data_IF_165094753469
#
_entry.id   IF_165094753469
#
_cell.length_a   1.000
_cell.length_b   1.000
_cell.length_c   1.000
_cell.angle_alpha   90.00
_cell.angle_beta   90.00
_cell.angle_gamma   90.00
#
_symmetry.space_group_name_H-M   'P 1'
#
loop_
_entity.id
_entity.type
_entity.pdbx_description
1 polymer ?
#
# COMPACT_ATOMS: atom_id res chain seq x y z
N UNK A 1 -5.65 -21.63 -15.22
CA UNK A 1 -6.27 -20.29 -14.96
C UNK A 1 -4.54 -19.66 -15.25
N UNK A 2 -4.71 -18.25 -15.82
CA UNK A 2 -3.99 -17.56 -16.38
C UNK A 2 -2.62 -17.61 -15.84
N UNK A 3 -2.16 -17.76 -14.73
CA UNK A 3 -1.13 -18.00 -13.89
C UNK A 3 -0.54 -18.82 -13.07
N UNK A 4 -1.73 -19.86 -13.54
CA UNK A 4 -0.92 -21.53 -12.64
C UNK A 4 0.10 -21.81 -12.79
N UNK A 5 0.52 -22.09 -14.46
CA UNK A 5 1.87 -22.23 -14.40
C UNK A 5 2.86 -21.68 -14.89
N UNK A 6 2.58 -20.23 -13.48
CA UNK A 6 3.85 -18.67 -13.53
C UNK A 6 4.83 -19.27 -12.41
N UNK A 7 5.50 -18.68 -12.16
CA UNK A 7 6.97 -18.66 -11.33
C UNK A 7 6.41 -17.49 -10.61
N UNK A 8 7.02 -17.28 -9.50
CA UNK A 8 6.87 -15.77 -8.97
C UNK A 8 7.68 -14.87 -9.53
N UNK A 9 8.68 -15.15 -10.02
CA UNK A 9 9.75 -14.43 -10.37
C UNK A 9 9.26 -13.80 -12.02
N UNK A 10 7.86 -14.87 -12.62
CA UNK A 10 7.49 -14.27 -14.19
C UNK A 10 6.27 -13.26 -13.77
N UNK A 11 5.44 -13.66 -12.67
CA UNK A 11 4.79 -12.22 -11.67
C UNK A 11 5.51 -11.34 -11.42
N UNK A 12 6.52 -11.38 -11.11
CA UNK A 12 6.88 -10.23 -10.51
C UNK A 12 7.73 -9.18 -11.91
N UNK A 13 8.73 -9.71 -13.33
CA UNK A 13 8.81 -9.42 -14.36
C UNK A 13 7.98 -8.99 -14.81
N UNK A 14 6.55 -9.32 -15.43
CA UNK A 14 5.06 -9.12 -15.50
C UNK A 14 5.17 -8.06 -15.26
N UNK A 15 4.63 -7.18 -14.02
CA UNK A 15 4.25 -6.08 -13.35
C UNK A 15 5.40 -4.98 -13.65
N UNK A 16 6.83 -5.31 -13.34
CA UNK A 16 7.93 -4.45 -13.50
C UNK A 16 7.93 -4.03 -14.83
N UNK A 17 7.28 -4.70 -15.98
CA UNK A 17 7.44 -4.33 -17.46
C UNK A 17 6.27 -3.30 -17.36
N UNK A 18 4.68 -3.54 -16.65
CA UNK A 18 3.97 -2.52 -16.98
C UNK A 18 4.42 -1.41 -15.92
N UNK A 19 5.00 -1.22 -14.97
CA UNK A 19 5.88 -0.06 -14.18
C UNK A 19 6.47 0.48 -14.94
N UNK A 20 7.32 -0.39 -15.61
CA UNK A 20 8.45 0.61 -16.60
C UNK A 20 7.88 1.07 -17.88
N UNK A 21 6.62 0.26 -18.21
CA UNK A 21 6.39 1.26 -19.35
C UNK A 21 4.81 2.40 -18.93
N UNK A 22 4.89 2.58 -17.67
CA UNK A 22 3.78 3.64 -17.32
C UNK A 22 2.34 2.96 -17.50
N UNK A 23 2.17 1.63 -17.51
CA UNK A 23 0.88 1.35 -17.55
C UNK A 23 0.61 0.76 -16.65
N UNK A 24 0.15 1.14 -15.20
CA UNK A 24 -0.52 0.11 -14.03
C UNK A 24 -1.36 0.99 -14.02
N UNK A 25 -2.31 1.44 -14.73
CA UNK A 25 -4.09 1.67 -15.09
C UNK A 25 -4.43 0.67 -15.83
N UNK A 26 -3.67 -0.13 -17.08
CA UNK A 26 -3.99 -1.50 -17.72
C UNK A 26 -4.82 -2.10 -16.84
N UNK A 27 -6.07 -3.41 -17.34
CA UNK A 27 -6.37 -4.26 -16.68
C UNK A 27 -5.86 -5.69 -16.42
N UNK A 28 -4.55 -5.34 -17.39
CA UNK A 28 -3.78 -7.02 -16.83
C UNK A 28 -2.92 -6.58 -15.78
N UNK A 29 -3.09 -5.18 -15.29
CA UNK A 29 -1.59 -4.87 -14.67
C UNK A 29 -2.64 -5.34 -12.77
N UNK A 30 -3.77 -5.25 -13.21
CA UNK A 30 -4.59 -5.41 -12.19
C UNK A 30 -4.89 -7.11 -11.85
N UNK A 31 -4.89 -7.50 -12.90
CA UNK A 31 -5.16 -8.64 -12.47
C UNK A 31 -3.71 -9.83 -12.15
N UNK A 32 -2.36 -9.13 -12.43
CA UNK A 32 -1.30 -9.07 -12.10
C UNK A 32 -1.16 -9.35 -10.57
N UNK A 33 -1.24 -8.20 -10.14
CA UNK A 33 -1.49 -7.41 -8.73
C UNK A 33 -2.20 -8.29 -8.34
N UNK A 34 -3.72 -8.25 -8.17
CA UNK A 34 -4.30 -9.28 -7.47
C UNK A 34 -3.40 -10.66 -7.57
N UNK A 35 -3.21 -11.68 -8.32
CA UNK A 35 -2.31 -12.64 -8.28
C UNK A 35 -1.04 -12.64 -7.18
N UNK A 36 -0.12 -11.77 -7.68
CA UNK A 36 1.25 -10.89 -6.69
C UNK A 36 0.65 -11.12 -5.31
N UNK A 37 -0.48 -10.11 -4.82
CA UNK A 37 -1.31 -10.01 -3.43
C UNK A 37 -1.37 -11.54 -3.23
N UNK A 38 -2.63 -12.54 -3.95
CA UNK A 38 -2.56 -13.69 -3.11
C UNK A 38 -1.46 -14.54 -3.09
N UNK A 39 -0.27 -14.70 -3.60
CA UNK A 39 0.64 -15.41 -3.48
C UNK A 39 1.42 -14.62 -2.56
N UNK A 40 1.57 -13.48 -2.12
CA UNK A 40 2.43 -13.14 -0.99
C UNK A 40 1.50 -13.13 0.47
N UNK A 41 0.42 -13.12 0.03
CA UNK A 41 -0.65 -13.39 1.42
C UNK A 41 -0.60 -14.76 1.93
N UNK A 42 -0.34 -16.12 1.02
CA UNK A 42 0.04 -17.59 1.08
C UNK A 42 1.25 -17.73 2.25
N UNK A 43 2.18 -16.45 2.46
CA UNK A 43 3.80 -16.60 2.61
C UNK A 43 3.82 -15.76 3.83
N UNK A 44 2.72 -14.76 4.16
CA UNK A 44 2.86 -13.70 5.56
C UNK A 44 2.15 -13.68 6.55
N UNK A 45 2.48 -13.43 7.07
CA UNK A 45 1.11 -13.37 8.48
C UNK A 45 0.52 -12.11 7.95
N UNK A 46 0.82 -11.34 7.95
CA UNK A 46 -0.43 -9.44 7.83
C UNK A 46 -1.39 -10.56 6.25
N UNK A 47 -2.70 -9.72 6.67
CA UNK A 47 -3.75 -10.09 6.33
C UNK A 47 -3.90 -8.48 5.12
N UNK A 48 -3.82 -8.57 3.82
CA UNK A 48 -3.94 -7.34 2.89
C UNK A 48 -5.40 -6.85 2.70
N UNK A 49 -6.45 -8.20 2.74
CA UNK A 49 -7.79 -7.72 3.18
C UNK A 49 -8.07 -6.98 4.20
N UNK A 50 -7.72 -7.60 5.44
CA UNK A 50 -7.75 -6.59 7.01
C UNK A 50 -7.00 -5.66 6.76
N UNK A 51 -5.74 -5.45 6.76
CA UNK A 51 -5.40 -4.47 6.86
C UNK A 51 -5.96 -2.98 5.24
N UNK A 52 -6.24 -3.73 4.23
CA UNK A 52 -6.36 -2.52 3.71
C UNK A 52 -8.24 -1.81 4.13
N UNK A 53 -9.01 -2.93 4.88
CA UNK A 53 -10.09 -2.71 5.26
C UNK A 53 -9.99 -1.65 6.31
N UNK A 54 -8.89 -1.85 7.04
CA UNK A 54 -8.25 -1.00 8.63
C UNK A 54 -8.42 0.72 7.85
N UNK A 55 -7.15 0.50 6.66
CA UNK A 55 -6.95 1.62 6.65
C UNK A 55 -7.95 2.48 5.46
N UNK A 56 -9.22 2.06 4.90
CA UNK A 56 -10.11 2.09 4.32
C UNK A 56 -10.82 3.14 5.63
N UNK A 57 -11.59 2.50 6.89
CA UNK A 57 -11.97 2.94 8.10
C UNK A 57 -11.48 4.04 8.60
N UNK A 58 -10.10 3.67 8.97
CA UNK A 58 -9.26 4.86 9.18
C UNK A 58 -9.50 5.94 8.66
N UNK A 59 -9.41 6.17 6.74
CA UNK A 59 -9.91 7.42 6.33
C UNK A 59 -11.20 7.34 6.46
N UNK A 60 -12.10 7.25 6.44
CA UNK A 60 -13.46 7.37 7.07
C UNK A 60 -13.56 8.43 8.11
N UNK A 61 -12.74 7.32 9.02
CA UNK A 61 -12.77 8.07 10.31
C UNK A 61 -11.68 9.88 10.18
N UNK A 62 -10.73 9.80 9.66
CA UNK A 62 -9.88 10.85 9.09
C UNK A 62 -8.88 10.69 10.71
N UNK A 63 -8.47 9.38 10.67
CA UNK A 63 -7.67 9.29 11.77
C UNK A 63 -5.99 8.67 10.79
N UNK A 64 -5.31 8.75 11.50
CA UNK A 64 -3.73 7.99 11.44
C UNK A 64 -3.92 7.00 11.92
N UNK A 65 -3.30 5.55 11.51
CA UNK A 65 -3.27 4.61 12.37
C UNK A 65 -1.67 4.33 12.32
N UNK A 66 -1.00 3.38 13.01
CA UNK A 66 0.04 2.94 13.30
C UNK A 66 0.78 1.61 12.18
N UNK A 67 1.43 0.98 11.87
CA UNK A 67 2.10 -0.57 11.45
C UNK A 67 1.52 -1.07 12.83
N UNK A 68 2.04 -1.00 13.69
CA UNK A 68 1.18 -1.73 15.00
C UNK A 68 -0.13 -2.32 14.91
N UNK A 69 -0.91 -0.87 14.98
CA UNK A 69 -2.32 -1.00 14.73
C UNK A 69 -2.99 -1.95 13.33
N UNK A 70 -1.85 -1.68 12.27
CA UNK A 70 -2.26 -2.28 11.44
C UNK A 70 -1.69 -3.77 11.19
N UNK A 71 -0.88 -4.12 11.87
CA UNK A 71 -0.75 -5.46 12.27
C UNK A 71 -1.07 -6.85 12.90
N UNK A 72 -1.99 -5.75 14.33
CA UNK A 72 -2.75 -6.23 15.04
C UNK A 72 -4.47 -6.32 14.54
N UNK A 73 -4.91 -5.25 13.68
CA UNK A 73 -5.70 -5.25 12.43
C UNK A 73 -5.89 -7.76 11.26
N UNK A 74 -4.59 -7.96 11.48
CA UNK A 74 -4.71 -8.76 11.10
C UNK A 74 -4.12 -9.78 12.18
N UNK A 75 -4.56 -9.27 13.32
CA UNK A 75 -4.56 -10.56 14.17
C UNK A 75 -3.13 -10.83 15.03
N UNK A 76 -2.28 -9.88 14.21
CA UNK A 76 -0.53 -10.61 14.16
C UNK A 76 0.49 -9.55 15.20
N UNK A 77 1.25 -9.87 16.35
CA UNK A 77 1.85 -9.03 17.08
C UNK A 77 3.02 -8.59 16.29
N UNK A 78 3.13 -7.29 16.81
CA UNK A 78 3.88 -6.06 16.13
C UNK A 78 5.28 -6.76 15.58
N UNK A 79 6.26 -7.50 17.04
CA UNK A 79 7.35 -8.28 16.91
C UNK A 79 7.26 -9.06 15.43
N UNK A 80 6.11 -9.98 15.26
CA UNK A 80 6.14 -11.02 14.21
C UNK A 80 6.01 -10.12 12.58
N UNK A 81 5.47 -9.24 12.46
CA UNK A 81 4.88 -8.15 11.38
C UNK A 81 6.11 -7.45 10.86
N UNK A 82 6.79 -6.97 11.67
CA UNK A 82 8.17 -5.72 11.58
C UNK A 82 8.58 -6.22 10.51
N UNK A 83 9.17 -7.11 9.73
CA UNK A 83 9.66 -7.88 8.84
C UNK A 83 9.43 -7.79 6.98
N UNK A 84 7.88 -7.99 8.03
CA UNK A 84 7.28 -7.93 6.68
C UNK A 84 6.50 -6.92 6.10
N UNK A 85 6.49 -6.01 7.32
CA UNK A 85 5.65 -4.62 7.29
C UNK A 85 6.03 -3.54 5.97
N UNK A 86 7.46 -3.51 6.03
CA UNK A 86 8.21 -1.99 5.00
C UNK A 86 8.83 -2.85 4.02
N UNK A 87 9.64 -1.77 3.22
CA UNK A 87 10.42 -2.31 2.24
C UNK A 87 10.33 -2.73 1.01
N UNK A 88 11.28 -2.91 -0.23
CA UNK A 88 10.67 -3.28 -1.60
C UNK A 88 9.73 -4.34 -1.36
N UNK A 89 8.64 -4.86 -2.17
CA UNK A 89 7.61 -6.10 -1.81
C UNK A 89 7.40 -6.29 -0.64
N UNK A 90 7.43 -5.52 0.25
CA UNK A 90 7.00 -5.20 1.89
C UNK A 90 5.17 -5.41 1.82
N UNK A 91 4.76 -5.71 2.92
CA UNK A 91 3.40 -5.20 2.69
C UNK A 91 2.65 -3.63 2.10
N UNK A 92 3.21 -3.04 2.97
CA UNK A 92 2.54 -1.78 2.64
C UNK A 92 2.86 -1.26 0.86
N UNK A 93 4.05 -1.50 0.63
CA UNK A 93 4.39 -1.31 -0.54
C UNK A 93 3.37 -2.14 -1.79
N UNK A 94 3.13 -3.40 -0.90
CA UNK A 94 1.75 -4.61 -1.66
C UNK A 94 0.81 -3.79 -2.03
N UNK A 95 0.41 -3.27 -0.66
CA UNK A 95 -1.23 -2.59 -0.79
C UNK A 95 -1.14 -1.09 -1.59
N UNK A 96 -0.02 -0.68 -1.79
CA UNK A 96 -0.03 0.24 -2.54
C UNK A 96 -0.39 0.29 -4.02
N UNK A 97 0.04 -0.98 -4.45
CA UNK A 97 -0.36 -1.85 -5.44
C UNK A 97 -2.16 -1.73 -5.81
N UNK A 98 -2.40 -2.40 -4.49
CA UNK A 98 -3.46 -3.03 -4.72
C UNK A 98 -4.53 -1.62 -4.79
N UNK A 99 -4.35 -0.21 -3.64
CA UNK A 99 -5.15 0.84 -3.80
C UNK A 99 -4.99 1.34 -5.33
N UNK A 100 -3.66 1.36 -6.12
CA UNK A 100 -3.81 1.73 -7.32
C UNK A 100 -4.96 0.75 -8.14
N UNK A 101 -4.85 -0.18 -8.35
CA UNK A 101 -5.58 -1.29 -9.18
C UNK A 101 -7.07 -0.70 -8.37
N UNK A 102 -7.26 -0.55 -7.75
CA UNK A 102 -8.74 -0.67 -6.85
C UNK A 102 -9.52 1.00 -7.45
N UNK A 103 -8.69 1.65 -7.65
CA UNK A 103 -9.04 3.28 -7.68
C UNK A 103 -8.76 4.01 -6.62
N UNK A 104 -8.56 3.24 -5.47
CA UNK A 104 -8.57 4.27 -4.48
C UNK A 104 -7.01 5.35 -4.42
N UNK A 105 -7.27 6.43 -3.15
CA UNK A 105 -6.02 6.98 -2.83
C UNK A 105 -5.10 6.04 -2.57
N UNK A 106 -4.00 6.48 -2.38
CA UNK A 106 -3.17 5.72 -1.43
C UNK A 106 -2.56 5.72 -0.15
N UNK A 107 -3.83 4.60 -0.22
CA UNK A 107 -4.19 4.76 2.11
C UNK A 107 -3.08 4.30 2.61
N UNK A 108 -2.05 3.66 2.09
CA UNK A 108 -0.62 3.36 3.12
C UNK A 108 -0.39 5.02 3.56
N UNK A 109 -0.41 5.55 3.02
CA UNK A 109 0.07 7.46 3.34
C UNK A 109 -0.67 7.45 4.70
N UNK A 110 -1.41 7.19 5.81
CA UNK A 110 -2.53 7.60 6.75
C UNK A 110 -1.44 6.26 8.00
N UNK A 111 -0.89 5.46 7.31
CA UNK A 111 -0.09 4.62 8.22
C UNK A 111 1.49 5.29 8.79
N UNK A 112 1.73 5.41 9.41
CA UNK A 112 2.89 6.30 10.11
C UNK A 112 3.60 5.45 11.44
N UNK A 113 4.54 5.79 11.75
CA UNK A 113 5.37 5.55 12.86
C UNK A 113 4.28 5.95 14.20
N UNK A 114 4.26 5.15 15.46
CA UNK A 114 3.74 5.43 16.97
C UNK A 114 3.98 6.80 16.92
N UNK A 115 5.48 6.84 17.19
CA UNK A 115 5.60 8.74 17.51
C UNK A 115 5.22 9.70 16.75
N UNK A 116 4.92 9.32 15.34
CA UNK A 116 3.82 10.98 14.22
C UNK A 116 3.10 10.39 14.44
N UNK A 117 1.92 9.47 15.11
CA UNK A 117 0.45 9.49 15.19
C UNK A 117 -0.40 10.64 15.38
N UNK A 118 1.06 11.69 16.52
CA UNK A 118 -0.21 13.33 16.15
C UNK A 118 0.47 13.95 14.95
N UNK A 119 1.16 13.83 14.04
CA UNK A 119 1.90 14.83 13.43
C UNK A 119 1.86 14.12 11.90
N UNK A 120 1.06 13.28 12.09
CA UNK A 120 0.57 12.18 10.52
C UNK A 120 1.67 11.89 9.69
N UNK A 121 3.41 12.93 9.96
CA UNK A 121 4.26 12.06 9.12
C UNK A 121 5.13 11.37 9.38
N UNK A 122 5.54 10.93 8.09
CA UNK A 122 6.11 9.61 7.86
C UNK A 122 7.89 9.99 8.04
N UNK A 123 8.64 8.95 9.23
CA UNK A 123 9.77 9.24 9.14
C UNK A 123 10.79 8.95 7.48
N UNK A 124 11.68 9.46 7.74
CA UNK A 124 12.60 9.57 6.84
C UNK A 124 12.43 8.68 5.42
N UNK A 125 12.73 7.39 6.50
CA UNK A 125 13.02 5.84 5.57
C UNK A 125 11.46 5.88 4.78
N UNK A 126 10.63 5.80 5.59
CA UNK A 126 9.32 5.95 5.22
C UNK A 126 8.97 6.59 3.98
N UNK A 127 9.40 7.99 3.84
CA UNK A 127 8.97 8.87 3.72
C UNK A 127 9.16 8.74 1.73
N UNK A 128 10.85 8.39 1.97
CA UNK A 128 11.34 7.82 0.80
C UNK A 128 10.70 6.63 -0.20
N UNK A 129 10.45 5.54 0.71
CA UNK A 129 10.03 4.46 0.33
C UNK A 129 8.49 4.75 -0.42
N UNK A 130 7.80 5.13 0.41
CA UNK A 130 6.57 5.46 -0.04
C UNK A 130 6.82 6.50 -1.26
N UNK A 131 7.58 7.51 -1.49
CA UNK A 131 7.65 8.24 -2.59
C UNK A 131 7.84 7.36 -3.65
N UNK A 132 9.60 6.31 -3.66
CA UNK A 132 9.45 5.15 -4.68
C UNK A 132 8.57 4.49 -5.12
N UNK A 133 7.33 3.87 -4.36
CA UNK A 133 6.46 3.25 -4.61
C UNK A 133 5.46 4.02 -5.57
N UNK A 134 5.34 4.79 -5.27
CA UNK A 134 4.34 6.13 -6.05
C UNK A 134 4.82 6.51 -7.62
N UNK A 135 6.48 6.63 -7.11
CA UNK A 135 7.02 6.54 -8.51
C UNK A 135 6.88 5.56 -9.63
N UNK A 136 7.25 4.26 -8.87
CA UNK A 136 7.38 3.10 -9.52
C UNK A 136 5.54 2.53 -9.81
N UNK A 137 5.23 3.32 -9.94
CA UNK A 137 3.31 3.59 -9.97
C UNK A 137 2.82 4.18 -11.12
N UNK A 138 3.88 4.99 -11.78
CA UNK A 138 3.67 6.01 -12.85
C UNK A 138 3.50 7.50 -11.79
N UNK A 139 3.05 7.60 -10.64
CA UNK A 139 2.50 8.92 -10.26
C UNK A 139 4.18 9.91 -9.83
N UNK A 140 3.54 11.01 -10.44
CA UNK A 140 4.67 12.09 -10.48
C UNK A 140 4.20 12.35 -8.70
N UNK A 141 5.85 12.20 -8.55
CA UNK A 141 6.16 13.11 -6.90
C UNK A 141 7.61 14.00 -7.41
N UNK A 142 7.01 15.30 -6.75
CA UNK A 142 7.82 16.33 -6.20
C UNK A 142 8.51 16.35 -5.31
N UNK A 143 8.96 17.33 -4.40
CA UNK A 143 8.81 16.98 -3.01
C UNK A 143 8.15 16.10 -2.48
N UNK A 144 9.05 14.97 -1.36
CA UNK A 144 8.33 13.67 -0.88
C UNK A 144 7.00 14.44 0.27
N UNK A 145 7.48 15.51 1.00
CA UNK A 145 6.75 15.51 2.35
C UNK A 145 5.54 16.45 1.48
N UNK A 146 5.25 17.08 0.87
CA UNK A 146 4.53 17.67 -0.12
C UNK A 146 3.57 16.98 -1.01
N UNK A 147 4.11 15.95 -1.22
CA UNK A 147 3.49 14.73 -2.17
C UNK A 147 2.45 13.81 -1.05
N UNK A 148 3.52 13.71 0.19
CA UNK A 148 3.03 12.77 1.25
C UNK A 148 1.58 13.35 1.85
N UNK A 149 1.60 14.73 2.42
CA UNK A 149 0.77 16.00 2.66
C UNK A 149 -0.41 15.96 1.96
N UNK A 150 -0.27 15.53 0.64
CA UNK A 150 -1.50 15.68 -0.66
C UNK A 150 -1.93 14.08 -0.74
N UNK A 151 -1.24 13.37 -0.37
CA UNK A 151 -1.63 12.07 -0.52
C UNK A 151 -2.44 11.55 0.63
N UNK A 152 -2.11 12.18 1.83
CA UNK A 152 -3.23 11.99 3.35
C UNK A 152 -4.29 12.75 3.41
N UNK A 153 -4.60 14.04 2.42
CA UNK A 153 -6.10 14.91 2.81
C UNK A 153 -6.36 14.09 0.98
N UNK A 154 -5.93 13.28 0.63
CA UNK A 154 -6.86 12.67 -0.74
C UNK A 154 -7.45 11.22 -0.27
N UNK A 155 -6.85 10.75 0.89
CA UNK A 155 -7.14 9.71 1.63
C UNK A 155 -8.51 10.18 2.38
N UNK A 156 -7.91 11.43 3.52
CA UNK A 156 -9.60 12.16 4.24
C UNK A 156 -10.34 12.44 3.13
N UNK A 157 -10.06 12.79 2.42
CA UNK A 157 -11.46 13.57 1.40
C UNK A 157 -12.26 12.61 0.86
N UNK A 158 -11.37 11.17 0.04
CA UNK A 158 -11.85 10.09 0.10
C UNK A 158 -12.82 9.27 1.06
N UNK A 159 -12.09 9.09 2.20
CA UNK A 159 -13.36 8.99 3.41
C UNK A 159 -14.41 9.52 3.57
N UNK A 160 -14.27 11.00 3.89
CA UNK A 160 -15.56 11.94 4.10
C UNK A 160 -16.58 11.55 2.89
N UNK A 161 -16.46 11.12 1.99
CA UNK A 161 -16.91 11.19 0.84
C UNK A 161 -17.99 10.04 1.11
N UNK A 162 -17.20 8.82 1.54
CA UNK A 162 -17.97 7.34 1.78
C UNK A 162 -19.20 7.46 3.14
N UNK A 163 -18.90 8.32 3.80
CA UNK A 163 -20.51 8.93 4.86
C UNK A 163 -21.67 9.48 4.97
N UNK A 164 -20.87 9.98 3.29
CA UNK A 164 -22.39 11.01 2.48
C UNK A 164 -23.06 9.53 1.86
#
# INVERSE_FOLDING_TARGET
MRFDNKTDSQIESWASNFEKAGRTDHPDYAAIVAERARRRQVKQKLSFELSLEHLKVRAIEGKFTTYGDLAAASGVEWSHARHQMNGPKGHLDTLLDVCRTQGLPLLTAICVNRENLGTGTLGEDALSGFADGARRLGITVGDEEEFHARCVEECFNWGRKQRT
#
